data_IF_027277496905
#
_entry.id   IF_027277496905
#
_cell.length_a   1.000
_cell.length_b   1.000
_cell.length_c   1.000
_cell.angle_alpha   90.00
_cell.angle_beta   90.00
_cell.angle_gamma   90.00
#
_symmetry.space_group_name_H-M   'P 1'
#
loop_
_entity.id
_entity.type
_entity.pdbx_description
1 polymer ?
#
# COMPACT_ATOMS: atom_id res chain seq x y z
N UNK A 1 0.49 12.94 -16.09
CA UNK A 1 0.97 11.49 -16.04
C UNK A 1 0.40 11.09 -14.70
N UNK A 2 -0.63 9.79 -14.90
CA UNK A 2 -2.10 9.12 -14.47
C UNK A 2 -1.05 8.24 -13.43
N UNK A 3 -1.74 7.84 -12.06
CA UNK A 3 -1.08 7.47 -11.48
C UNK A 3 -1.46 6.19 -10.45
N UNK A 4 -1.44 5.19 -9.86
CA UNK A 4 -2.20 4.35 -9.28
C UNK A 4 -3.19 4.87 -7.92
N UNK A 5 -2.15 5.39 -7.12
CA UNK A 5 -2.16 6.47 -5.92
C UNK A 5 -2.40 7.69 -6.48
N UNK A 6 -3.93 8.48 -6.07
CA UNK A 6 -4.77 9.33 -6.36
C UNK A 6 -4.36 10.32 -5.42
N UNK A 7 -4.52 9.81 -4.15
CA UNK A 7 -4.62 10.74 -2.96
C UNK A 7 -4.32 10.28 -1.31
N UNK A 8 -3.86 10.81 -0.78
CA UNK A 8 -3.34 9.89 0.26
C UNK A 8 -4.13 11.17 1.91
N UNK A 9 -4.42 10.33 2.71
CA UNK A 9 -4.76 11.25 4.26
C UNK A 9 -3.94 10.89 5.21
N UNK A 10 -3.62 11.08 6.08
CA UNK A 10 -3.31 11.00 7.33
C UNK A 10 -4.08 11.59 8.92
N UNK A 11 -4.67 10.66 9.46
CA UNK A 11 -5.46 10.71 10.69
C UNK A 11 -4.65 10.45 12.04
N UNK A 12 -4.96 11.26 12.89
CA UNK A 12 -4.11 11.35 14.12
C UNK A 12 -5.07 10.50 15.07
N UNK A 13 -4.59 10.20 16.25
CA UNK A 13 -5.47 10.25 17.33
C UNK A 13 -5.72 11.60 18.20
N UNK A 14 -6.87 12.21 18.75
CA UNK A 14 -6.53 13.00 19.88
C UNK A 14 -6.13 12.69 21.16
N UNK A 15 -5.92 13.34 21.06
CA UNK A 15 -4.86 13.85 22.79
C UNK A 15 -5.18 12.70 23.78
N UNK A 16 -6.64 12.77 23.85
CA UNK A 16 -8.19 11.82 24.90
C UNK A 16 -7.89 10.42 24.20
N UNK A 17 -7.29 10.42 22.65
CA UNK A 17 -7.46 8.81 22.11
C UNK A 17 -9.09 8.63 21.96
N UNK A 18 -9.77 9.79 21.73
CA UNK A 18 -11.10 9.17 21.70
C UNK A 18 -11.78 9.15 20.40
N UNK A 19 -10.94 9.73 19.45
CA UNK A 19 -11.68 10.36 17.92
C UNK A 19 -10.16 9.73 17.25
N UNK A 20 -10.20 9.95 15.45
CA UNK A 20 -9.33 10.25 14.93
C UNK A 20 -9.48 11.66 14.43
N UNK A 21 -8.58 12.68 13.86
CA UNK A 21 -8.58 14.07 13.18
C UNK A 21 -7.70 13.92 12.40
N UNK A 22 -8.21 14.62 11.19
CA UNK A 22 -7.73 15.06 10.36
C UNK A 22 -5.92 15.50 10.62
N UNK A 23 -4.62 14.86 9.94
CA UNK A 23 -3.68 15.50 10.42
C UNK A 23 -3.41 16.28 8.89
N UNK A 24 -3.57 15.93 7.84
CA UNK A 24 -3.23 16.00 6.60
C UNK A 24 -3.58 15.40 5.47
N UNK A 25 -3.27 15.87 4.41
CA UNK A 25 -3.74 14.58 3.09
C UNK A 25 -2.63 15.67 1.79
N UNK A 26 -2.91 14.78 0.76
CA UNK A 26 -2.90 15.08 -0.46
C UNK A 26 -3.57 14.59 -1.76
N UNK A 27 -4.56 15.55 -2.24
CA UNK A 27 -5.65 14.79 -3.17
C UNK A 27 -5.48 14.96 -4.30
N UNK A 28 -4.17 15.66 -4.68
CA UNK A 28 -4.60 16.43 -6.55
C UNK A 28 -5.44 16.68 -6.86
N UNK A 29 -6.16 16.39 -7.97
CA UNK A 29 -7.82 17.40 -8.45
C UNK A 29 -8.44 17.40 -7.59
N UNK A 30 -8.97 15.95 -6.49
CA UNK A 30 -10.00 15.63 -6.22
C UNK A 30 -10.31 16.69 -4.74
N UNK A 31 -10.11 17.83 -5.13
CA UNK A 31 -10.68 18.94 -4.08
C UNK A 31 -12.06 19.00 -3.22
N UNK A 32 -13.19 18.56 -3.58
CA UNK A 32 -14.01 18.01 -3.03
C UNK A 32 -13.86 17.16 -2.49
N UNK A 33 -13.46 15.77 -2.40
CA UNK A 33 -13.07 14.86 -1.38
C UNK A 33 -12.08 15.53 -0.17
N UNK A 34 -11.45 16.17 -0.57
CA UNK A 34 -10.16 16.92 0.39
C UNK A 34 -10.84 18.09 1.34
N UNK A 35 -11.85 18.59 0.86
CA UNK A 35 -12.80 19.49 1.36
C UNK A 35 -13.58 18.60 2.66
N UNK A 36 -14.34 17.78 2.53
CA UNK A 36 -15.42 16.85 3.05
C UNK A 36 -14.51 16.22 4.01
N UNK A 37 -12.89 15.72 3.61
CA UNK A 37 -11.95 14.95 4.57
C UNK A 37 -11.73 15.89 5.68
N UNK A 38 -11.56 17.02 5.37
CA UNK A 38 -11.37 18.26 6.51
C UNK A 38 -12.14 18.55 7.60
N UNK A 39 -13.13 18.45 7.40
CA UNK A 39 -14.46 18.23 8.56
C UNK A 39 -14.68 17.26 8.73
N UNK A 40 -13.92 16.00 8.60
CA UNK A 40 -14.43 14.57 9.13
C UNK A 40 -13.56 14.30 11.00
N UNK A 41 -14.14 13.48 11.69
CA UNK A 41 -13.51 13.02 12.12
C UNK A 41 -13.94 11.43 12.28
N UNK A 42 -13.34 10.41 12.96
CA UNK A 42 -13.51 8.84 12.84
C UNK A 42 -13.41 8.82 14.40
N UNK A 43 -14.90 7.79 15.30
CA UNK A 43 -14.60 7.35 16.45
C UNK A 43 -13.67 5.39 16.02
N UNK A 44 -13.43 4.95 16.86
CA UNK A 44 -12.75 3.42 16.90
C UNK A 44 -14.06 2.65 16.20
N UNK A 45 -13.61 2.15 15.00
CA UNK A 45 -14.94 1.47 14.26
C UNK A 45 -15.58 2.39 13.13
N UNK A 46 -15.53 3.23 12.99
CA UNK A 46 -16.14 4.56 12.28
C UNK A 46 -15.71 4.55 11.33
N UNK A 47 -15.98 4.09 10.09
CA UNK A 47 -15.65 4.35 8.35
C UNK A 47 -14.32 3.78 8.44
N UNK A 48 -13.10 4.51 7.41
CA UNK A 48 -12.44 3.49 7.10
C UNK A 48 -11.32 3.62 7.87
N UNK A 49 -10.77 4.48 8.23
CA UNK A 49 -9.76 4.80 9.26
C UNK A 49 -9.84 4.41 10.65
N UNK A 50 -11.40 4.57 11.46
CA UNK A 50 -11.73 4.09 12.67
C UNK A 50 -11.81 2.54 13.01
N UNK A 51 -12.13 2.13 11.39
CA UNK A 51 -11.74 0.36 11.72
C UNK A 51 -10.44 -0.20 11.44
N UNK A 52 -9.91 0.38 11.11
CA UNK A 52 -8.48 0.24 11.07
C UNK A 52 -7.68 0.36 12.39
N UNK A 53 -7.91 1.35 12.91
CA UNK A 53 -7.84 1.59 14.24
C UNK A 53 -8.26 0.76 15.29
N UNK A 54 -9.62 0.18 14.74
CA UNK A 54 -10.18 -0.62 16.06
C UNK A 54 -9.55 -2.41 15.57
N UNK A 55 -9.51 -2.66 14.21
CA UNK A 55 -9.17 -4.02 14.50
C UNK A 55 -6.72 -3.98 14.60
N UNK A 56 -6.43 -2.79 14.02
CA UNK A 56 -5.16 -2.55 14.86
C UNK A 56 -4.54 -3.13 13.51
N UNK A 57 -4.73 -3.24 12.34
CA UNK A 57 -4.16 -3.78 11.10
C UNK A 57 -4.46 -3.27 10.28
N UNK A 58 -3.86 -3.50 8.57
CA UNK A 58 -4.44 -2.62 7.69
C UNK A 58 -5.43 -3.09 6.50
N UNK A 59 -6.25 -2.57 6.21
CA UNK A 59 -7.71 -3.00 5.54
C UNK A 59 -7.55 -2.12 3.89
N UNK A 60 -7.90 -3.25 2.93
CA UNK A 60 -8.39 -2.71 1.73
C UNK A 60 -9.95 -2.69 1.52
N UNK A 61 -10.60 -1.34 1.36
CA UNK A 61 -11.80 -1.61 1.04
C UNK A 61 -11.92 -1.04 -0.44
N UNK A 62 -12.38 -2.35 -1.49
CA UNK A 62 -12.96 -2.22 -2.94
C UNK A 62 -14.26 -1.60 -3.26
N UNK A 63 -15.33 -0.90 -2.56
CA UNK A 63 -16.37 -0.65 -3.01
C UNK A 63 -16.80 0.44 -1.79
N UNK A 64 -16.98 1.61 -1.72
CA UNK A 64 -17.16 2.53 -1.81
C UNK A 64 -19.05 2.15 -1.14
N UNK A 65 -19.57 2.38 -2.17
CA UNK A 65 -20.96 2.15 -2.66
C UNK A 65 -21.57 1.48 -1.74
N UNK A 66 -22.80 1.55 -0.88
CA UNK A 66 -23.77 0.49 -0.03
C UNK A 66 -22.48 0.23 1.24
N UNK A 67 -21.47 0.87 1.65
CA UNK A 67 -20.21 0.16 2.41
C UNK A 67 -20.10 1.02 3.24
N UNK A 68 -19.52 0.88 4.68
CA UNK A 68 -19.42 1.55 5.99
C UNK A 68 -18.79 2.90 5.57
N UNK A 69 -18.21 3.32 4.46
CA UNK A 69 -17.66 4.11 3.98
C UNK A 69 -18.59 5.51 3.64
N UNK A 70 -17.99 6.44 4.70
CA UNK A 70 -18.58 7.68 4.82
C UNK A 70 -18.68 9.02 4.21
N UNK A 71 -17.97 8.63 2.74
CA UNK A 71 -17.90 9.52 2.13
C UNK A 71 -17.62 8.95 0.59
N UNK A 72 -18.50 8.22 -0.14
CA UNK A 72 -18.41 7.40 -0.73
C UNK A 72 -19.00 8.18 -2.51
N UNK A 73 -20.10 9.20 -2.17
CA UNK A 73 -20.40 10.04 -3.40
C UNK A 73 -19.48 11.08 -3.76
N UNK A 74 -18.48 11.69 -2.68
CA UNK A 74 -17.15 12.55 -3.33
C UNK A 74 -15.84 11.50 -3.80
N UNK A 75 -16.05 10.08 -3.23
CA UNK A 75 -14.83 9.31 -3.77
C UNK A 75 -15.22 9.05 -4.88
N UNK A 76 -16.62 9.06 -5.03
CA UNK A 76 -16.87 8.35 -6.67
C UNK A 76 -16.54 9.74 -7.67
N UNK A 77 -16.99 10.45 -6.98
CA UNK A 77 -17.12 12.07 -8.14
C UNK A 77 -15.71 12.33 -8.11
N UNK A 78 -14.55 11.90 -7.03
CA UNK A 78 -13.17 12.18 -7.41
C UNK A 78 -12.57 10.90 -8.46
N UNK A 79 -13.59 9.93 -8.62
CA UNK A 79 -13.38 9.04 -9.85
C UNK A 79 -12.36 7.70 -8.90
N UNK A 80 -12.44 7.45 -7.43
CA UNK A 80 -11.79 6.30 -6.47
C UNK A 80 -12.12 4.87 -7.22
N UNK A 81 -11.82 3.98 -7.03
CA UNK A 81 -12.32 2.56 -6.95
C UNK A 81 -12.08 1.72 -5.83
N UNK A 82 -10.69 2.06 -4.98
CA UNK A 82 -10.23 1.42 -3.81
C UNK A 82 -9.84 2.78 -3.22
N UNK A 83 -9.93 2.19 -1.26
CA UNK A 83 -9.15 2.92 -0.40
C UNK A 83 -8.23 1.32 0.45
N UNK A 84 -6.89 1.95 1.14
CA UNK A 84 -6.20 0.89 1.75
C UNK A 84 -5.77 2.10 3.13
N UNK A 85 -6.34 1.09 4.52
CA UNK A 85 -6.42 1.80 5.50
C UNK A 85 -4.69 1.28 6.14
N UNK A 86 -4.21 2.46 6.61
CA UNK A 86 -2.96 1.64 7.23
C UNK A 86 -2.63 2.31 8.65
N UNK A 87 -3.27 1.32 9.47
CA UNK A 87 -2.95 1.92 10.73
C UNK A 87 -0.79 1.78 10.94
N UNK A 88 -0.44 2.94 11.72
CA UNK A 88 0.84 3.23 11.97
C UNK A 88 1.13 2.90 13.51
N UNK A 89 2.19 2.23 13.68
CA UNK A 89 2.59 1.95 15.47
C UNK A 89 3.63 2.37 15.63
N UNK A 90 3.86 2.81 17.32
CA UNK A 90 5.19 2.93 17.93
C UNK A 90 5.09 2.29 19.03
N UNK A 91 5.90 0.97 18.96
CA UNK A 91 5.57 -0.12 19.99
C UNK A 91 3.80 -0.94 19.97
N UNK A 92 3.33 -0.98 21.14
CA UNK A 92 1.78 -1.12 21.04
C UNK A 92 1.16 -0.05 20.74
N UNK A 93 1.65 1.23 20.91
CA UNK A 93 0.58 2.52 20.74
C UNK A 93 0.23 3.22 18.94
N UNK A 94 -0.71 2.93 18.74
CA UNK A 94 -1.33 3.44 17.39
C UNK A 94 -1.30 5.11 17.01
N UNK A 95 -0.16 5.84 16.53
CA UNK A 95 0.06 7.19 16.09
C UNK A 95 -0.75 7.57 15.12
N UNK A 96 -0.71 6.73 13.99
CA UNK A 96 -1.85 7.58 13.07
C UNK A 96 -2.38 6.56 12.30
N UNK A 97 -3.24 6.82 11.33
CA UNK A 97 -4.19 5.97 10.00
C UNK A 97 -3.76 6.51 8.92
N UNK A 98 -2.78 6.24 7.84
CA UNK A 98 -2.47 6.60 6.88
C UNK A 98 -3.62 6.19 5.79
N UNK A 99 -4.46 6.82 4.91
CA UNK A 99 -5.08 6.00 3.93
C UNK A 99 -4.87 6.92 3.00
N UNK A 100 -4.64 5.63 1.62
CA UNK A 100 -4.08 5.58 0.40
C UNK A 100 -5.80 5.37 -0.58
N UNK A 101 -5.76 5.94 -1.29
CA UNK A 101 -6.92 6.21 -2.45
C UNK A 101 -6.19 6.00 -3.90
N UNK A 102 -6.86 4.96 -4.43
CA UNK A 102 -6.55 4.26 -5.67
C UNK A 102 -7.36 4.54 -6.59
N UNK A 103 -7.31 3.96 -8.00
CA UNK A 103 -8.33 4.16 -9.16
C UNK A 103 -8.48 5.39 -9.59
N UNK A 104 -8.75 5.49 -11.03
CA UNK A 104 -9.10 6.41 -11.79
C UNK A 104 -10.23 6.37 -13.03
N UNK A 105 -11.24 6.83 -13.40
CA UNK A 105 -12.41 7.20 -14.10
C UNK A 105 -12.28 6.71 -15.54
N UNK A 106 -11.28 6.16 -15.90
CA UNK A 106 -10.97 5.44 -17.38
C UNK A 106 -11.31 4.18 -17.51
N UNK A 107 -12.75 4.40 -17.18
CA UNK A 107 -13.13 3.28 -17.14
C UNK A 107 -13.42 2.44 -19.05
N UNK A 108 -12.55 3.56 -19.51
CA UNK A 108 -12.41 2.19 -20.99
C UNK A 108 -12.05 0.83 -20.89
N UNK A 109 -12.32 0.29 -21.78
CA UNK A 109 -12.45 -1.56 -21.88
C UNK A 109 -10.81 -1.89 -21.55
N UNK A 110 -9.62 -0.95 -21.39
CA UNK A 110 -8.38 -0.99 -21.58
C UNK A 110 -7.84 -0.49 -21.04
N UNK A 111 -7.89 0.33 -19.80
CA UNK A 111 -7.56 0.77 -18.68
C UNK A 111 -6.57 -0.49 -17.74
N UNK A 112 -5.25 -0.14 -18.38
CA UNK A 112 -4.03 -1.23 -17.40
C UNK A 112 -4.09 -0.76 -15.83
N UNK A 113 -5.07 -0.57 -15.01
CA UNK A 113 -5.39 -0.25 -13.64
C UNK A 113 -4.48 -1.91 -12.97
N UNK A 114 -3.53 -1.10 -11.97
CA UNK A 114 -2.44 -1.71 -11.37
C UNK A 114 -3.15 -2.76 -9.99
N UNK A 115 -2.36 -3.19 -9.07
CA UNK A 115 -2.96 -3.61 -8.15
C UNK A 115 -2.53 -3.75 -7.05
N UNK A 116 -3.51 -4.01 -5.55
CA UNK A 116 -3.35 -3.65 -4.30
C UNK A 116 -3.35 -5.13 -3.88
N UNK A 117 -2.43 -5.41 -3.11
CA UNK A 117 -2.27 -6.92 -2.41
C UNK A 117 -1.92 -6.99 -1.46
N UNK A 118 -2.99 -7.19 -0.34
CA UNK A 118 -2.66 -7.65 1.04
C UNK A 118 -2.52 -9.23 1.39
N UNK A 119 -0.99 -8.93 1.93
CA UNK A 119 -0.69 -10.63 2.12
C UNK A 119 -0.68 -10.58 3.72
N UNK A 120 -0.81 -12.03 4.80
CA UNK A 120 -0.74 -12.13 5.58
C UNK A 120 0.08 -13.81 5.91
N UNK A 121 0.85 -13.45 7.17
CA UNK A 121 1.07 -14.97 7.66
C UNK A 121 0.50 -14.88 8.94
N UNK A 122 -0.29 -15.62 9.44
CA UNK A 122 -0.38 -16.43 10.61
C UNK A 122 0.77 -17.67 11.05
N UNK A 123 1.82 -17.84 11.78
CA UNK A 123 2.63 -18.44 12.09
C UNK A 123 1.50 -19.59 12.56
N UNK A 124 0.82 -19.87 13.39
CA UNK A 124 -0.06 -20.80 14.04
C UNK A 124 -0.62 -21.36 12.93
N UNK A 125 -1.13 -21.29 11.66
CA UNK A 125 -1.69 -21.71 10.97
C UNK A 125 -0.88 -22.25 9.79
N UNK A 126 -0.17 -21.19 9.08
CA UNK A 126 0.97 -21.86 8.21
C UNK A 126 2.01 -21.27 8.12
N UNK A 127 3.30 -21.73 7.74
CA UNK A 127 4.69 -21.04 7.32
C UNK A 127 4.62 -19.79 6.46
N UNK A 128 3.76 -19.42 5.37
CA UNK A 128 3.33 -19.35 4.49
C UNK A 128 2.19 -17.59 3.86
N UNK A 129 3.01 -16.29 3.34
CA UNK A 129 1.69 -15.72 3.39
C UNK A 129 0.87 -16.01 2.47
N UNK A 130 -0.62 -15.78 2.77
CA UNK A 130 -1.54 -16.00 1.98
C UNK A 130 -2.11 -14.32 1.44
N UNK A 131 -3.17 -14.53 0.73
CA UNK A 131 -3.99 -13.28 0.55
C UNK A 131 -5.23 -13.17 1.34
N UNK A 132 -5.17 -11.93 2.09
CA UNK A 132 -6.15 -11.89 2.66
C UNK A 132 -7.08 -10.65 2.14
N UNK A 133 -6.56 -9.96 1.15
CA UNK A 133 -7.69 -8.97 0.26
C UNK A 133 -6.79 -8.37 -0.69
N UNK A 134 -7.29 -7.74 -1.90
CA UNK A 134 -6.68 -6.86 -2.84
C UNK A 134 -7.71 -6.26 -3.89
N UNK A 135 -7.21 -5.30 -4.59
CA UNK A 135 -7.81 -4.44 -5.46
C UNK A 135 -7.16 -5.11 -6.86
N UNK A 136 -7.63 -5.34 -7.77
CA UNK A 136 -6.82 -5.88 -8.99
C UNK A 136 -7.64 -4.67 -10.48
N UNK A 137 -7.36 -4.17 -10.93
CA UNK A 137 -7.88 -2.94 -11.82
C UNK A 137 -8.13 -3.67 -13.33
N UNK A 138 -9.12 -3.35 -14.11
CA UNK A 138 -8.96 -3.59 -15.65
C UNK A 138 -8.55 -5.15 -15.54
N UNK A 139 -7.70 -5.23 -16.66
CA UNK A 139 -7.09 -6.41 -17.35
C UNK A 139 -6.77 -7.24 -16.28
N UNK A 140 -6.06 -6.36 -15.17
CA UNK A 140 -5.03 -7.34 -13.90
C UNK A 140 -5.81 -8.30 -12.91
N UNK A 141 -7.16 -8.08 -12.90
CA UNK A 141 -8.80 -8.94 -12.37
C UNK A 141 -8.94 -10.43 -12.95
N UNK A 142 -8.38 -10.03 -14.50
CA UNK A 142 -9.03 -11.47 -15.08
C UNK A 142 -7.86 -12.44 -14.79
N UNK A 143 -6.68 -11.58 -15.33
CA UNK A 143 -5.34 -12.35 -15.65
C UNK A 143 -4.72 -12.73 -14.07
N UNK A 144 -4.74 -11.94 -13.42
CA UNK A 144 -3.79 -11.91 -11.93
C UNK A 144 -4.23 -12.01 -10.53
N UNK A 145 -5.82 -12.38 -10.55
CA UNK A 145 -6.51 -12.14 -9.80
C UNK A 145 -6.35 -13.57 -8.79
N UNK A 146 -7.12 -14.23 -9.89
CA UNK A 146 -7.44 -15.84 -9.58
C UNK A 146 -6.12 -16.69 -8.83
N UNK A 147 -4.80 -16.08 -9.86
CA UNK A 147 -3.55 -17.13 -9.24
C UNK A 147 -3.02 -16.31 -8.21
N UNK A 148 -3.39 -14.86 -7.59
CA UNK A 148 -3.34 -14.11 -6.43
C UNK A 148 -3.41 -14.98 -4.90
N UNK A 149 -5.30 -15.23 -5.40
CA UNK A 149 -5.83 -15.87 -4.11
C UNK A 149 -5.41 -17.26 -4.13
N UNK A 150 -4.74 -18.32 -4.87
CA UNK A 150 -4.46 -19.35 -4.46
C UNK A 150 -3.36 -19.65 -4.24
N UNK A 151 -2.14 -18.48 -4.07
CA UNK A 151 -0.78 -18.34 -4.01
C UNK A 151 -0.76 -18.28 -2.21
N UNK A 152 0.46 -19.25 -2.27
CA UNK A 152 1.21 -19.24 -1.06
C UNK A 152 2.88 -18.88 -1.22
N UNK A 153 3.11 -18.03 -0.30
CA UNK A 153 4.79 -16.90 -0.32
C UNK A 153 5.28 -17.17 0.31
N UNK A 154 6.56 -18.33 0.38
CA UNK A 154 7.19 -18.42 1.25
C UNK A 154 7.92 -17.25 1.96
N UNK A 155 8.40 -17.33 2.90
CA UNK A 155 9.25 -16.26 3.37
C UNK A 155 10.39 -15.82 2.59
N UNK A 156 11.00 -15.06 1.82
CA UNK A 156 11.86 -14.32 0.95
C UNK A 156 11.56 -14.77 -0.56
N UNK A 157 10.29 -15.44 -1.13
CA UNK A 157 9.53 -15.89 -2.14
C UNK A 157 8.83 -14.22 -2.83
N UNK A 158 9.03 -14.65 -3.99
CA UNK A 158 8.65 -13.16 -4.31
C UNK A 158 8.41 -11.84 -3.97
N UNK A 159 7.69 -10.70 -4.36
CA UNK A 159 7.65 -9.46 -3.83
C UNK A 159 7.86 -9.20 -2.40
N UNK A 160 6.05 -9.90 -2.01
CA UNK A 160 5.98 -10.00 -0.30
C UNK A 160 6.36 -11.07 0.21
N UNK A 161 7.37 -12.06 -0.37
CA UNK A 161 8.32 -12.47 0.93
C UNK A 161 9.25 -11.99 0.86
N UNK A 162 9.68 -11.29 -0.35
CA UNK A 162 11.43 -10.62 0.32
C UNK A 162 10.97 -9.59 1.17
N UNK A 163 9.87 -8.30 1.23
CA UNK A 163 9.50 -7.54 2.16
C UNK A 163 9.48 -7.92 3.32
N UNK A 164 8.43 -9.47 3.52
CA UNK A 164 8.19 -10.23 4.50
C UNK A 164 9.75 -10.33 5.42
N UNK A 165 10.77 -10.90 4.61
CA UNK A 165 12.13 -11.71 5.14
C UNK A 165 12.51 -10.57 5.54
N UNK A 166 12.82 -9.17 4.80
CA UNK A 166 13.72 -8.06 5.29
C UNK A 166 13.20 -7.41 6.14
N UNK A 167 11.65 -7.54 6.56
CA UNK A 167 11.00 -6.72 7.63
C UNK A 167 11.55 -5.15 6.79
N UNK A 168 11.37 -4.87 5.87
CA UNK A 168 11.77 -3.40 4.83
C UNK A 168 11.36 -3.25 3.79
N UNK A 169 10.79 -2.46 3.28
CA UNK A 169 10.32 -1.78 1.71
C UNK A 169 11.47 -2.59 1.07
N UNK A 170 10.53 -3.16 -0.21
CA UNK A 170 11.10 -4.01 -1.86
C UNK A 170 10.39 -3.15 -2.81
N UNK A 171 11.50 -2.48 -3.73
CA UNK A 171 10.77 -2.20 -4.98
C UNK A 171 12.05 -2.87 -5.68
N UNK A 172 10.79 -3.52 -6.72
CA UNK A 172 11.27 -4.19 -7.93
C UNK A 172 10.76 -3.45 -9.12
N UNK A 173 11.65 -2.63 -9.73
CA UNK A 173 11.57 -1.56 -11.17
C UNK A 173 11.40 -2.16 -12.73
N UNK A 174 11.23 -3.60 -12.66
CA UNK A 174 11.52 -4.52 -13.65
C UNK A 174 10.94 -5.87 -13.11
N UNK A 175 9.17 -6.16 -13.29
CA UNK A 175 8.93 -7.59 -12.54
C UNK A 175 9.35 -8.68 -13.74
N UNK A 176 9.32 -8.39 -14.61
CA UNK A 176 9.73 -9.69 -16.07
C UNK A 176 11.40 -10.31 -16.13
N UNK A 177 12.22 -9.05 -15.64
CA UNK A 177 13.31 -9.81 -15.07
C UNK A 177 13.53 -10.26 -14.05
N UNK A 178 13.10 -10.08 -12.93
CA UNK A 178 13.15 -10.56 -11.81
C UNK A 178 13.15 -11.73 -11.76
N UNK A 179 13.47 -13.22 -11.92
CA UNK A 179 13.60 -14.69 -11.83
C UNK A 179 13.26 -15.02 -10.82
N UNK A 180 12.69 -14.26 -9.73
CA UNK A 180 12.35 -14.90 -8.23
C UNK A 180 10.36 -14.39 -8.32
N UNK A 181 10.05 -13.41 -9.25
CA UNK A 181 8.39 -13.42 -9.11
C UNK A 181 8.11 -14.46 -9.73
N UNK A 182 7.24 -14.99 -8.67
CA UNK A 182 6.20 -16.78 -9.03
C UNK A 182 5.13 -16.45 -9.56
N UNK A 183 4.73 -15.06 -10.40
CA UNK A 183 3.56 -14.97 -11.42
C UNK A 183 4.02 -14.00 -12.40
N UNK A 184 5.44 -14.35 -12.58
CA UNK A 184 6.12 -13.09 -13.91
C UNK A 184 5.38 -13.12 -15.00
N UNK A 185 4.72 -14.65 -15.41
CA UNK A 185 4.52 -14.42 -16.89
C UNK A 185 2.84 -14.02 -16.88
N UNK A 186 1.74 -14.21 -15.74
CA UNK A 186 0.68 -13.52 -15.45
C UNK A 186 1.03 -11.99 -14.49
N UNK A 187 1.34 -11.48 -14.65
CA UNK A 187 1.60 -10.25 -14.17
C UNK A 187 2.53 -9.49 -15.55
N UNK A 188 3.05 -10.00 -16.63
CA UNK A 188 3.56 -9.55 -17.44
C UNK A 188 2.21 -9.74 -19.05
N UNK A 189 1.33 -10.45 -18.45
CA UNK A 189 0.16 -10.59 -19.69
C UNK A 189 -0.90 -9.32 -18.65
N UNK A 190 -1.16 -9.74 -17.70
CA UNK A 190 -1.42 -8.26 -16.96
C UNK A 190 -0.98 -6.72 -17.44
N UNK A 191 0.35 -6.57 -17.71
CA UNK A 191 1.04 -5.34 -18.04
C UNK A 191 1.77 -4.87 -16.81
N UNK A 192 1.80 -5.65 -15.76
CA UNK A 192 2.13 -5.68 -14.33
C UNK A 192 3.67 -5.61 -14.65
N UNK A 193 4.49 -4.37 -14.10
CA UNK A 193 5.82 -4.33 -14.67
C UNK A 193 6.89 -4.05 -13.41
N UNK A 194 6.22 -2.80 -12.39
CA UNK A 194 6.84 -2.42 -10.75
C UNK A 194 5.83 -3.15 -9.99
N UNK A 195 6.86 -3.16 -9.11
CA UNK A 195 5.99 -3.71 -7.36
C UNK A 195 6.83 -3.21 -6.40
N UNK A 196 6.54 -2.45 -5.38
CA UNK A 196 6.50 -1.97 -4.32
C UNK A 196 5.97 -2.84 -3.20
N UNK A 197 6.68 -3.46 -2.42
CA UNK A 197 6.06 -4.30 -1.28
C UNK A 197 7.20 -3.85 0.08
N UNK A 198 6.20 -3.50 1.64
CA UNK A 198 6.36 -3.52 2.61
C UNK A 198 5.19 -3.92 3.65
N UNK A 199 6.41 -4.07 4.69
CA UNK A 199 5.36 -4.91 5.83
C UNK A 199 4.17 -3.64 6.54
N UNK A 200 3.28 -3.98 7.00
CA UNK A 200 2.77 -3.28 7.92
C UNK A 200 2.79 -3.70 9.65
N UNK A 201 2.43 -3.04 9.93
CA UNK A 201 3.22 -3.12 11.57
C UNK A 201 1.98 -3.45 12.37
N UNK A 202 1.96 -4.20 13.03
CA UNK A 202 0.65 -4.67 13.75
C UNK A 202 1.02 -4.81 15.20
N UNK A 203 0.11 -5.11 15.86
CA UNK A 203 0.34 -5.19 17.65
C UNK A 203 0.00 -6.38 17.89
N UNK A 204 -0.39 -7.23 17.23
CA UNK A 204 -0.27 -8.42 16.98
C UNK A 204 0.64 -9.37 16.91
N UNK A 205 0.41 -11.08 16.82
CA UNK A 205 1.85 -11.92 16.30
C UNK A 205 1.88 -11.79 14.83
N UNK A 206 0.53 -11.40 13.79
CA UNK A 206 0.36 -11.87 12.47
C UNK A 206 0.96 -10.71 11.50
N UNK A 207 1.87 -11.27 10.77
CA UNK A 207 3.15 -10.71 9.85
C UNK A 207 1.58 -10.32 8.92
N UNK A 208 2.03 -8.51 8.32
CA UNK A 208 1.36 -8.15 7.23
C UNK A 208 2.41 -7.55 6.16
N UNK A 209 2.31 -7.48 4.62
CA UNK A 209 2.34 -6.93 3.78
C UNK A 209 1.43 -6.46 2.59
N UNK A 210 1.73 -5.25 2.32
CA UNK A 210 1.24 -4.63 1.60
C UNK A 210 1.86 -4.51 0.40
N UNK A 211 1.25 -5.06 -0.95
CA UNK A 211 2.23 -4.77 -2.10
C UNK A 211 1.22 -3.79 -3.07
N UNK A 212 1.93 -2.85 -4.04
CA UNK A 212 1.34 -2.39 -5.16
C UNK A 212 2.33 -2.52 -6.27
N UNK A 213 1.39 -2.90 -7.49
CA UNK A 213 1.45 -3.59 -8.26
C UNK A 213 1.24 -2.51 -9.24
N UNK A 214 2.18 -1.88 -10.66
CA UNK A 214 1.55 -1.01 -11.50
C UNK A 214 2.13 -1.51 -12.79
N UNK A 215 1.35 -1.07 -13.82
CA UNK A 215 2.05 -1.01 -15.19
C UNK A 215 3.11 0.22 -15.73
N UNK A 216 3.50 0.60 -16.73
CA UNK A 216 4.22 1.51 -17.33
C UNK A 216 3.56 2.64 -17.53
N UNK A 217 1.95 2.41 -17.51
CA UNK A 217 0.95 3.54 -17.84
C UNK A 217 0.39 4.37 -16.50
N UNK A 218 0.01 3.33 -15.88
CA UNK A 218 -0.54 4.25 -14.51
C UNK A 218 0.37 3.48 -12.78
N UNK A 219 1.56 4.18 -12.95
CA UNK A 219 2.78 3.63 -11.90
C UNK A 219 2.16 4.05 -10.28
N UNK A 220 2.67 3.73 -9.76
CA UNK A 220 2.51 3.38 -8.29
C UNK A 220 1.93 4.97 -8.09
N UNK A 221 3.15 5.45 -8.08
CA UNK A 221 3.40 7.38 -7.57
C UNK A 221 4.19 7.94 -8.47
N UNK A 222 4.48 9.53 -9.13
CA UNK A 222 5.31 9.98 -9.89
C UNK A 222 6.88 9.77 -9.08
N UNK A 223 7.02 9.16 -8.13
CA UNK A 223 8.49 8.69 -7.40
C UNK A 223 8.27 8.33 -6.21
N UNK A 224 8.70 7.45 -5.74
CA UNK A 224 8.88 6.79 -4.57
C UNK A 224 10.40 6.44 -4.25
N UNK A 225 9.93 6.96 -2.60
CA UNK A 225 11.78 6.99 -1.90
C UNK A 225 11.72 6.23 -0.82
N UNK A 226 12.37 5.53 -0.52
CA UNK A 226 12.56 4.73 1.37
C UNK A 226 13.67 5.12 1.65
N UNK A 227 13.46 6.01 3.09
CA UNK A 227 14.74 6.20 3.84
C UNK A 227 14.22 5.28 4.73
N UNK A 228 15.80 5.26 5.48
CA UNK A 228 15.75 4.34 6.76
C UNK A 228 16.94 5.15 7.28
N UNK A 229 17.21 4.97 8.75
CA UNK A 229 17.69 5.88 10.01
C UNK A 229 19.13 5.31 9.31
N UNK A 230 20.30 5.99 9.49
CA UNK A 230 21.87 5.87 8.93
C UNK A 230 21.94 4.63 10.57
N UNK A 231 23.40 4.79 10.85
CA UNK A 231 24.23 3.39 11.35
C UNK A 231 24.11 4.67 13.28
N UNK A 232 24.31 5.89 12.99
CA UNK A 232 23.89 6.65 14.07
C UNK A 232 22.87 7.00 14.63
N UNK A 233 21.95 6.64 13.99
CA UNK A 233 20.34 6.96 13.76
C UNK A 233 20.25 8.07 14.13
N UNK A 234 20.77 8.77 14.06
CA UNK A 234 20.82 10.73 13.85
C UNK A 234 20.33 11.52 12.55
N UNK A 235 20.45 10.98 11.47
CA UNK A 235 19.91 10.90 10.58
C UNK A 235 18.83 10.10 9.64
N UNK A 236 18.27 10.56 8.70
CA UNK A 236 17.66 9.61 7.24
C UNK A 236 18.70 9.52 6.21
N UNK A 237 18.73 8.28 5.58
CA UNK A 237 19.40 8.13 4.17
C UNK A 237 18.37 7.12 3.83
N UNK A 238 18.55 7.64 2.38
CA UNK A 238 17.56 6.84 0.81
C UNK A 238 18.41 5.94 0.92
N UNK A 239 17.92 4.45 1.40
CA UNK A 239 17.94 3.29 0.73
C UNK A 239 17.50 3.03 -0.89
N UNK A 240 16.97 3.25 -1.32
CA UNK A 240 16.55 3.11 -2.49
C UNK A 240 15.01 4.11 -3.00
N UNK A 241 15.23 5.05 -4.66
CA UNK A 241 13.96 5.70 -4.67
C UNK A 241 13.69 5.05 -6.63
N UNK A 242 12.83 5.75 -6.91
CA UNK A 242 12.62 5.97 -8.34
C UNK A 242 11.53 7.26 -9.15
N UNK A 243 11.89 7.36 -10.00
CA UNK A 243 11.47 8.45 -10.18
C UNK A 243 10.67 8.38 -11.90
N UNK A 244 9.76 8.86 -12.26
CA UNK A 244 9.06 8.43 -13.31
C UNK A 244 9.85 9.35 -14.77
N UNK A 245 10.60 10.45 -14.33
CA UNK A 245 10.97 11.49 -15.27
C UNK A 245 13.06 10.85 -14.96
N UNK A 246 13.58 10.24 -13.94
CA UNK A 246 14.73 10.63 -13.10
C UNK A 246 15.48 9.02 -13.17
N UNK A 247 14.73 8.15 -13.20
CA UNK A 247 14.26 6.44 -13.07
C UNK A 247 15.22 6.28 -11.52
N UNK A 248 16.14 5.60 -11.81
CA UNK A 248 16.44 5.15 -10.20
C UNK A 248 17.38 6.02 -9.52
N UNK A 249 16.64 6.18 -8.07
CA UNK A 249 17.17 7.51 -7.35
C UNK A 249 18.10 6.75 -6.43
N UNK A 250 19.15 6.18 -6.81
CA UNK A 250 20.53 5.95 -5.96
C UNK A 250 20.45 6.31 -4.38
N UNK A 251 21.09 5.45 -3.32
CA UNK A 251 21.75 6.19 -2.03
C UNK A 251 22.36 6.91 -2.39
N UNK A 252 22.32 8.10 -1.77
CA UNK A 252 23.57 9.15 -1.08
C UNK A 252 24.55 8.15 -0.96
N UNK A 253 25.78 8.26 -1.94
CA UNK A 253 27.16 8.05 -1.81
C UNK A 253 27.51 6.75 -0.85
N UNK A 254 27.75 5.47 -0.85
CA UNK A 254 28.45 3.58 -0.88
C UNK A 254 27.97 3.43 0.08
N UNK A 255 26.47 3.47 0.49
CA UNK A 255 26.25 2.51 1.66
C UNK A 255 25.50 0.78 1.23
N UNK A 256 25.80 -0.27 1.45
CA UNK A 256 24.96 -1.06 1.26
C UNK A 256 24.67 -1.43 2.52
N UNK A 257 23.54 -1.12 3.26
CA UNK A 257 22.64 -0.96 4.30
C UNK A 257 22.07 -1.85 3.96
N UNK A 258 22.25 -3.39 4.62
CA UNK A 258 20.90 -4.57 5.29
C UNK A 258 20.64 -3.88 6.46
N UNK A 259 19.16 -3.48 6.31
CA UNK A 259 18.66 -2.73 7.33
C UNK A 259 18.04 -3.96 7.76
N UNK A 260 18.67 -4.27 8.94
CA UNK A 260 17.81 -5.45 9.78
C UNK A 260 17.03 -5.13 10.38
N UNK A 261 15.80 -6.19 11.01
CA UNK A 261 14.87 -5.93 12.08
C UNK A 261 14.39 -5.26 13.28
N UNK A 262 13.81 -4.76 12.66
CA UNK A 262 13.18 -3.40 14.12
C UNK A 262 12.96 -4.67 15.34
N UNK A 263 13.28 -5.19 15.98
CA UNK A 263 12.67 -5.71 17.03
C UNK A 263 12.16 -5.02 17.96
#
# INVERSE_FOLDING_TARGET
>A
MNTLIKAAEVWLPTPDRSLLEFGGGLFGAATGFGASSRTMCFGRGEGLPGRAWFDGRPIVLKQFEGSYFRRADAARLAGFSCAIALPMFVGETMTAVVVLFCGGTDASENAHDGAVELWRNNARVTSDMTLVDGYFGGNTAEAFEPLSRDTYLPRGSGLPGMAWQKGAAVLIDDLGQAGKFLRADSAAEAGINRGLAFPCSTPGSDAYVLALLSTTDTPIAKRIECWAPDDSRQSLQRVFGFCETAGPLRASDGGTVLAGAIG
#
